data_IF_949271570104
#
_entry.id   IF_949271570104
#
_cell.length_a   1.000
_cell.length_b   1.000
_cell.length_c   1.000
_cell.angle_alpha   90.00
_cell.angle_beta   90.00
_cell.angle_gamma   90.00
#
_symmetry.space_group_name_H-M   'P 1'
#
loop_
_entity.id
_entity.type
_entity.pdbx_description
1 polymer ?
#
# COMPACT_ATOMS: atom_id res chain seq x y z
N UNK A 1 -19.28 10.11 17.72
CA UNK A 1 -17.02 9.55 17.65
C UNK A 1 -16.57 10.06 16.53
N UNK A 2 -16.43 11.10 16.55
CA UNK A 2 -16.26 12.06 15.16
C UNK A 2 -14.40 11.10 15.87
N UNK A 3 -14.30 10.64 13.80
CA UNK A 3 -13.31 10.11 13.39
C UNK A 3 -12.14 10.95 13.24
N UNK A 4 -10.82 11.36 14.63
CA UNK A 4 -9.73 11.86 13.79
C UNK A 4 -8.83 11.28 13.20
N UNK A 5 -9.41 11.81 11.52
CA UNK A 5 -8.70 11.95 10.42
C UNK A 5 -8.22 13.45 10.14
N UNK A 6 -7.38 13.85 11.29
CA UNK A 6 -6.96 15.12 11.05
C UNK A 6 -5.37 14.80 10.48
N UNK A 7 -4.86 15.57 9.12
CA UNK A 7 -3.75 15.33 8.56
C UNK A 7 -2.62 16.37 9.57
N UNK A 8 -1.94 16.30 10.40
CA UNK A 8 -1.35 16.37 11.14
C UNK A 8 -0.40 17.47 10.12
N UNK A 9 -0.46 18.54 10.53
CA UNK A 9 0.24 19.95 9.57
C UNK A 9 1.46 20.01 9.68
N UNK A 10 2.24 18.82 10.44
CA UNK A 10 3.86 18.68 10.44
C UNK A 10 3.77 17.26 10.69
N UNK A 11 4.18 16.53 9.99
CA UNK A 11 4.54 15.04 10.32
C UNK A 11 5.99 15.04 9.30
N UNK A 12 7.03 14.02 10.02
CA UNK A 12 7.97 13.32 9.72
C UNK A 12 8.11 12.62 8.32
N UNK A 13 6.85 11.85 8.31
CA UNK A 13 6.54 10.96 7.56
C UNK A 13 5.73 11.82 6.06
N UNK A 14 4.91 12.73 6.29
CA UNK A 14 4.85 13.88 4.99
C UNK A 14 6.01 14.27 4.27
N UNK A 15 7.29 14.34 5.60
CA UNK A 15 8.14 15.39 5.03
C UNK A 15 9.07 14.67 4.15
N UNK A 16 9.05 13.04 4.36
CA UNK A 16 10.03 11.97 3.71
C UNK A 16 9.43 11.65 2.46
N UNK A 17 7.98 11.50 2.72
CA UNK A 17 7.23 11.82 1.33
C UNK A 17 7.54 12.64 0.68
N UNK A 18 7.25 13.88 1.13
CA UNK A 18 7.78 14.86 -0.01
C UNK A 18 9.45 15.14 -0.60
N UNK A 19 10.39 14.68 0.21
CA UNK A 19 10.91 14.64 -0.50
C UNK A 19 11.81 13.42 -1.48
N UNK A 20 10.87 12.56 -1.28
CA UNK A 20 10.55 11.50 -2.49
C UNK A 20 10.36 12.06 -3.65
N UNK A 21 8.75 12.84 -3.45
CA UNK A 21 8.34 13.37 -4.28
C UNK A 21 8.96 14.33 -5.21
N UNK A 22 10.05 15.73 -4.72
CA UNK A 22 10.99 16.48 -5.18
C UNK A 22 12.22 16.17 -5.94
N UNK A 23 12.02 14.80 -5.44
CA UNK A 23 13.43 13.98 -5.96
C UNK A 23 12.98 13.35 -7.70
N UNK A 24 11.76 12.86 -7.35
CA UNK A 24 11.13 11.87 -8.46
C UNK A 24 10.89 13.00 -9.62
N UNK A 25 10.70 14.04 -9.21
CA UNK A 25 10.25 15.35 -10.30
C UNK A 25 10.94 15.68 -11.26
N UNK A 26 12.42 15.46 -10.57
CA UNK A 26 13.31 15.61 -11.76
C UNK A 26 13.92 14.38 -12.46
N UNK A 27 13.42 13.51 -12.22
CA UNK A 27 13.31 11.85 -13.33
C UNK A 27 12.67 12.39 -14.28
N UNK A 28 13.05 12.29 -15.46
CA UNK A 28 12.57 12.73 -16.85
C UNK A 28 12.83 11.21 -18.10
N UNK A 29 12.05 11.34 -18.45
CA UNK A 29 11.84 10.07 -19.48
C UNK A 29 10.19 9.05 -19.18
N UNK A 30 10.41 7.87 -20.18
CA UNK A 30 9.00 7.04 -20.35
C UNK A 30 8.27 8.05 -21.88
N UNK A 31 7.42 7.41 -21.89
CA UNK A 31 6.06 7.93 -22.70
C UNK A 31 4.56 8.49 -21.97
N UNK A 32 4.02 8.85 -22.63
CA UNK A 32 2.25 8.93 -22.31
C UNK A 32 1.90 7.49 -22.96
N UNK A 33 0.97 6.55 -22.45
CA UNK A 33 -0.01 5.59 -22.85
C UNK A 33 -0.95 6.91 -24.10
N UNK A 34 -0.92 6.52 -25.25
CA UNK A 34 -1.31 6.64 -26.31
C UNK A 34 -2.28 6.16 -27.16
N UNK A 35 -3.13 4.88 -26.66
CA UNK A 35 -4.02 3.98 -27.40
C UNK A 35 -5.42 4.61 -27.30
N UNK A 36 -5.55 5.91 -26.12
CA UNK A 36 -6.81 6.27 -26.29
C UNK A 36 -6.99 7.82 -25.90
N UNK A 37 -7.58 8.72 -25.82
CA UNK A 37 -7.59 10.10 -25.72
C UNK A 37 -7.23 10.22 -24.18
N UNK A 38 -8.01 10.14 -23.67
CA UNK A 38 -8.00 10.29 -22.22
C UNK A 38 -6.80 9.56 -21.19
N UNK A 39 -6.11 8.86 -22.03
CA UNK A 39 -4.61 8.81 -21.47
C UNK A 39 -3.28 9.55 -21.90
N UNK A 40 -3.64 9.70 -23.58
CA UNK A 40 -2.95 10.48 -24.54
C UNK A 40 -2.51 11.60 -23.61
N UNK A 41 -3.56 12.58 -23.49
CA UNK A 41 -4.04 14.19 -22.78
C UNK A 41 -3.50 14.55 -21.75
N UNK A 42 -3.55 13.12 -20.98
CA UNK A 42 -2.73 13.98 -19.17
C UNK A 42 -1.54 14.53 -19.36
N UNK A 43 -1.80 15.59 -18.11
CA UNK A 43 -0.28 16.25 -17.86
C UNK A 43 0.70 15.40 -17.37
N UNK A 44 1.71 15.13 -18.10
CA UNK A 44 2.98 14.42 -18.10
C UNK A 44 3.74 15.01 -16.56
N UNK A 45 3.41 16.13 -16.14
CA UNK A 45 3.70 16.56 -15.39
C UNK A 45 3.33 16.20 -13.58
N UNK A 46 1.97 15.63 -13.89
CA UNK A 46 1.88 15.44 -12.39
C UNK A 46 2.25 14.18 -11.93
N UNK A 47 2.36 14.09 -10.68
CA UNK A 47 3.40 13.04 -9.71
C UNK A 47 2.70 13.36 -8.23
N UNK A 48 1.68 12.24 -7.78
CA UNK A 48 1.01 12.27 -6.73
C UNK A 48 1.99 10.90 -6.04
N UNK A 49 1.97 11.13 -4.57
CA UNK A 49 2.31 9.64 -3.80
C UNK A 49 1.11 9.80 -2.35
N UNK A 50 0.96 8.25 -2.01
CA UNK A 50 0.50 7.69 -0.60
C UNK A 50 0.88 6.76 -0.14
N UNK A 51 0.70 6.49 1.30
CA UNK A 51 1.50 5.64 2.27
C UNK A 51 0.17 5.93 3.01
N UNK A 52 -0.95 4.28 3.45
CA UNK A 52 -1.89 4.27 4.09
C UNK A 52 -0.81 2.78 4.67
N UNK A 53 -0.93 3.46 6.38
CA UNK A 53 -0.77 2.60 7.93
C UNK A 53 -1.72 1.47 8.20
N UNK A 54 -1.62 0.62 8.77
CA UNK A 54 -2.41 -0.69 9.59
C UNK A 54 -4.06 0.11 9.92
N UNK A 55 -3.62 1.77 10.42
CA UNK A 55 -4.35 1.92 11.44
C UNK A 55 -5.32 3.16 10.68
N UNK A 56 -5.65 3.15 9.33
CA UNK A 56 -5.99 3.96 8.51
C UNK A 56 -5.51 5.01 7.98
N UNK A 57 -4.12 5.78 8.56
CA UNK A 57 -3.84 7.10 8.27
C UNK A 57 -3.44 6.90 7.12
N UNK A 58 -3.55 8.04 6.21
CA UNK A 58 -2.69 8.14 4.98
C UNK A 58 -2.10 9.29 5.26
N UNK A 59 -0.80 9.35 4.64
CA UNK A 59 -0.41 10.22 4.18
C UNK A 59 0.39 10.58 2.81
N UNK A 60 -0.14 11.45 2.27
CA UNK A 60 -0.05 12.20 0.41
C UNK A 60 0.35 13.59 0.83
N UNK A 61 1.31 13.25 -0.66
CA UNK A 61 1.83 14.37 -1.32
C UNK A 61 1.99 14.52 -2.72
N UNK A 62 2.04 15.66 -3.36
CA UNK A 62 1.93 16.13 -4.71
C UNK A 62 0.73 15.77 -4.95
N UNK A 63 -0.06 15.27 -6.40
CA UNK A 63 -1.49 15.35 -6.35
C UNK A 63 -1.88 13.82 -6.61
N UNK A 64 -1.75 13.95 -5.27
CA UNK A 64 -2.48 12.61 -4.47
C UNK A 64 -4.12 12.53 -4.85
N UNK A 65 -4.69 13.52 -4.82
CA UNK A 65 -5.82 13.84 -4.87
C UNK A 65 -6.26 14.04 -6.32
N UNK A 66 -5.33 13.81 -7.61
CA UNK A 66 -6.11 13.49 -8.53
C UNK A 66 -6.62 12.59 -9.17
N UNK A 67 -7.49 12.37 -9.68
CA UNK A 67 -8.44 10.98 -9.80
C UNK A 67 -7.94 11.00 -11.58
N UNK A 68 -8.02 9.68 -11.43
CA UNK A 68 -7.46 8.49 -12.83
C UNK A 68 -7.99 7.59 -13.02
N UNK A 69 -8.20 6.92 -14.08
CA UNK A 69 -8.70 5.08 -14.18
C UNK A 69 -7.98 4.39 -13.93
N UNK A 70 -8.43 3.50 -13.46
CA UNK A 70 -7.41 2.35 -12.23
C UNK A 70 -7.21 1.78 -12.96
N UNK A 71 -7.20 1.25 -14.48
CA UNK A 71 -6.69 0.39 -15.53
C UNK A 71 -6.14 -1.09 -15.23
N UNK A 72 -5.18 -1.25 -15.16
CA UNK A 72 -4.40 -3.04 -14.86
C UNK A 72 -4.29 -2.89 -13.43
N UNK A 73 -4.89 -1.61 -12.45
CA UNK A 73 -4.50 -2.05 -10.96
C UNK A 73 -5.61 -2.63 -10.46
N UNK A 74 -6.53 -2.61 -11.54
CA UNK A 74 -8.47 -3.21 -11.18
C UNK A 74 -8.09 -4.70 -10.92
N UNK A 75 -6.73 -5.12 -11.51
CA UNK A 75 -7.22 -7.06 -11.28
C UNK A 75 -6.60 -7.67 -10.31
N UNK A 76 -6.40 -7.12 -9.49
CA UNK A 76 -6.07 -8.34 -8.11
C UNK A 76 -6.95 -7.85 -7.25
N UNK A 77 -8.19 -6.52 -7.65
CA UNK A 77 -9.22 -6.87 -6.29
C UNK A 77 -10.40 -7.50 -6.85
N UNK A 78 -10.47 -7.54 -8.13
CA UNK A 78 -11.63 -8.66 -9.56
C UNK A 78 -11.11 -10.01 -9.01
N UNK A 79 -9.69 -10.46 -8.93
CA UNK A 79 -9.21 -11.51 -8.60
C UNK A 79 -9.91 -11.77 -7.37
N UNK A 80 -9.39 -11.03 -6.48
CA UNK A 80 -10.07 -11.21 -4.92
C UNK A 80 -11.49 -11.57 -4.66
N UNK A 81 -12.08 -10.80 -5.62
CA UNK A 81 -13.44 -10.67 -5.38
C UNK A 81 -14.03 -12.54 -6.53
N UNK A 82 -13.48 -12.37 -7.56
CA UNK A 82 -13.50 -13.76 -7.82
C UNK A 82 -13.15 -15.10 -6.62
N UNK A 83 -12.16 -15.16 -6.58
CA UNK A 83 -11.37 -16.06 -5.26
C UNK A 83 -12.40 -15.75 -4.15
N UNK A 84 -13.23 -14.77 -3.74
CA UNK A 84 -14.01 -14.89 -2.60
C UNK A 84 -15.77 -15.46 -2.95
N UNK A 85 -16.06 -14.80 -4.31
CA UNK A 85 -17.55 -15.53 -4.90
C UNK A 85 -17.49 -17.00 -4.96
N UNK A 86 -16.03 -17.65 -5.39
CA UNK A 86 -16.12 -18.90 -6.13
C UNK A 86 -14.91 -20.15 -5.47
N UNK A 87 -14.43 -19.65 -4.53
CA UNK A 87 -13.68 -20.68 -4.09
C UNK A 87 -12.44 -20.15 -4.52
N UNK A 88 -11.14 -21.40 -4.19
CA UNK A 88 -9.66 -21.57 -4.88
C UNK A 88 -9.69 -21.94 -5.94
N UNK A 89 -10.40 -23.48 -5.89
CA UNK A 89 -10.44 -24.36 -6.68
C UNK A 89 -11.19 -24.11 -8.06
N UNK A 90 -12.11 -23.59 -8.07
CA UNK A 90 -13.42 -23.43 -9.38
C UNK A 90 -12.27 -22.13 -10.14
N UNK A 91 -11.70 -20.95 -9.36
CA UNK A 91 -11.14 -19.89 -9.86
C UNK A 91 -9.75 -20.89 -10.39
N UNK A 92 -8.86 -21.96 -10.08
CA UNK A 92 -7.79 -22.48 -10.33
C UNK A 92 -7.91 -23.86 -11.44
N UNK A 93 -9.28 -23.74 -11.38
CA UNK A 93 -9.68 -24.21 -12.97
C UNK A 93 -9.98 -23.66 -14.04
N UNK A 94 -9.96 -22.19 -14.19
CA UNK A 94 -10.21 -21.36 -14.97
C UNK A 94 -9.09 -20.47 -15.32
N UNK A 95 -8.38 -20.37 -14.43
CA UNK A 95 -7.03 -19.58 -14.66
C UNK A 95 -5.84 -19.68 -13.56
N UNK A 96 -4.51 -19.63 -14.31
CA UNK A 96 -3.28 -19.89 -13.30
C UNK A 96 -2.29 -18.69 -12.14
N UNK A 97 -1.82 -19.42 -11.87
CA UNK A 97 -1.16 -18.62 -10.77
C UNK A 97 0.81 -17.87 -11.25
N UNK A 98 0.67 -18.53 -12.44
CA UNK A 98 2.43 -18.97 -12.85
C UNK A 98 2.58 -17.54 -13.56
N UNK A 99 3.95 -16.48 -13.56
CA UNK A 99 4.26 -15.75 -14.57
C UNK A 99 4.31 -16.44 -15.80
N UNK A 100 4.00 -15.72 -16.64
CA UNK A 100 3.31 -16.30 -18.40
C UNK A 100 5.17 -16.26 -18.98
N UNK A 101 6.14 -15.07 -18.78
CA UNK A 101 7.24 -15.37 -19.46
C UNK A 101 7.00 -14.72 -20.96
N UNK A 102 5.79 -14.38 -21.15
CA UNK A 102 5.12 -13.62 -22.51
C UNK A 102 4.43 -12.33 -21.50
N UNK A 103 4.50 -11.37 -22.82
CA UNK A 103 4.41 -9.90 -22.83
C UNK A 103 2.68 -10.30 -21.78
N UNK A 104 2.52 -9.54 -21.12
CA UNK A 104 1.23 -9.35 -20.30
C UNK A 104 -0.11 -9.14 -21.47
N UNK A 105 -0.05 -8.99 -22.41
CA UNK A 105 -0.92 -8.70 -24.02
C UNK A 105 -0.95 -9.73 -24.57
N UNK A 106 -0.09 -10.96 -24.94
CA UNK A 106 -0.13 -11.89 -25.52
C UNK A 106 -1.65 -12.87 -25.65
N UNK A 107 -1.94 -13.25 -27.18
CA UNK A 107 -2.86 -14.04 -27.36
C UNK A 107 -2.14 -15.12 -26.82
N UNK A 108 -1.78 -16.06 -25.66
CA UNK A 108 -1.64 -17.10 -25.32
C UNK A 108 -2.48 -18.14 -24.00
N UNK A 109 -2.59 -19.43 -23.91
CA UNK A 109 -3.11 -20.08 -23.17
C UNK A 109 -1.65 -21.13 -22.91
N UNK A 110 -1.95 -22.02 -21.43
CA UNK A 110 -0.67 -22.65 -20.74
C UNK A 110 -0.97 -23.99 -22.05
N UNK A 111 -0.42 -24.70 -22.64
CA UNK A 111 -0.27 -25.82 -23.77
C UNK A 111 -0.79 -26.95 -22.93
N UNK A 112 -0.35 -27.41 -21.90
CA UNK A 112 -0.83 -28.45 -21.06
C UNK A 112 -1.85 -28.25 -20.06
N UNK A 113 -2.64 -27.29 -19.85
CA UNK A 113 -4.44 -27.01 -18.93
C UNK A 113 -4.87 -25.79 -19.96
N UNK A 114 -4.43 -25.39 -21.08
CA UNK A 114 -5.44 -24.75 -21.75
C UNK A 114 -6.17 -23.45 -21.12
N UNK A 115 -5.49 -23.06 -19.73
CA UNK A 115 -5.95 -21.88 -19.37
C UNK A 115 -5.37 -20.26 -19.58
N UNK A 116 -5.07 -19.43 -19.15
CA UNK A 116 -4.29 -18.09 -18.39
C UNK A 116 -3.26 -18.88 -17.66
N UNK A 117 -2.53 -18.32 -17.66
CA UNK A 117 -1.63 -18.54 -16.87
C UNK A 117 -1.38 -17.79 -15.67
N UNK A 118 -2.03 -16.79 -15.60
CA UNK A 118 -2.19 -16.05 -14.19
C UNK A 118 -3.55 -15.02 -14.37
N UNK A 119 -4.12 -14.52 -12.83
CA UNK A 119 -5.12 -13.39 -13.31
C UNK A 119 -4.18 -11.77 -13.56
N UNK A 120 -3.07 -11.77 -13.52
CA UNK A 120 -2.69 -10.32 -14.06
C UNK A 120 -2.44 -9.72 -15.81
N UNK A 121 -2.38 -11.04 -16.27
CA UNK A 121 -2.40 -10.68 -17.69
C UNK A 121 -3.35 -10.48 -17.88
N UNK A 122 -3.76 -9.96 -19.30
CA UNK A 122 -5.20 -9.18 -19.80
C UNK A 122 -6.06 -11.18 -20.07
N UNK A 123 -5.58 -12.00 -20.70
CA UNK A 123 -6.87 -12.90 -20.75
C UNK A 123 -7.12 -13.49 -19.30
N UNK A 124 -5.92 -14.05 -18.67
CA UNK A 124 -6.14 -13.90 -17.15
C UNK A 124 -7.61 -13.04 -16.61
N UNK A 125 -7.41 -12.15 -16.48
CA UNK A 125 -7.98 -10.94 -15.65
C UNK A 125 -9.32 -10.99 -16.68
N UNK A 126 -9.26 -11.02 -17.98
CA UNK A 126 -10.98 -10.84 -18.61
C UNK A 126 -11.55 -12.70 -18.00
N UNK A 127 -11.14 -13.51 -18.03
CA UNK A 127 -11.29 -14.74 -17.34
C UNK A 127 -12.01 -14.29 -16.06
N UNK A 128 -11.02 -14.19 -15.09
CA UNK A 128 -11.17 -13.52 -13.73
C UNK A 128 -12.83 -12.79 -13.50
N UNK A 129 -12.74 -11.79 -14.33
CA UNK A 129 -14.03 -10.79 -14.05
C UNK A 129 -15.00 -11.36 -14.53
N UNK A 130 -15.23 -12.94 -15.54
CA UNK A 130 -16.48 -13.52 -16.05
C UNK A 130 -16.50 -14.35 -14.92
N UNK A 131 -15.60 -14.63 -13.85
CA UNK A 131 -16.00 -15.35 -12.78
C UNK A 131 -16.53 -15.08 -11.52
N UNK A 132 -16.33 -13.31 -11.67
CA UNK A 132 -17.09 -12.72 -10.61
C UNK A 132 -18.84 -13.19 -10.10
N UNK A 133 -19.27 -12.85 -9.15
CA UNK A 133 -20.44 -13.19 -9.12
C UNK A 133 -20.71 -14.68 -8.93
N UNK A 134 -22.62 -14.78 -8.91
CA UNK A 134 -22.60 -16.26 -9.37
C UNK A 134 -22.32 -16.22 -10.60
N UNK A 135 -22.65 -18.18 -10.78
CA UNK A 135 -22.54 -18.36 -12.23
C UNK A 135 -23.69 -18.02 -13.28
N UNK A 136 -23.58 -17.74 -14.16
CA UNK A 136 -24.54 -16.88 -14.76
C UNK A 136 -25.25 -15.78 -14.38
N UNK A 137 -23.90 -14.80 -13.69
CA UNK A 137 -24.61 -13.63 -13.57
C UNK A 137 -24.81 -12.62 -14.82
N UNK A 138 -25.65 -11.70 -14.84
CA UNK A 138 -25.49 -10.71 -16.06
C UNK A 138 -24.32 -9.81 -15.77
N UNK A 139 -23.94 -9.36 -16.87
CA UNK A 139 -23.16 -7.95 -16.73
C UNK A 139 -23.70 -7.17 -15.70
N UNK A 140 -24.67 -6.65 -15.50
CA UNK A 140 -25.19 -5.38 -14.65
C UNK A 140 -24.87 -6.24 -13.21
N UNK A 141 -25.29 -6.90 -13.18
CA UNK A 141 -25.06 -8.20 -11.69
C UNK A 141 -23.23 -7.64 -11.34
N UNK A 142 -22.43 -7.92 -12.04
CA UNK A 142 -20.82 -8.41 -12.08
C UNK A 142 -20.49 -6.81 -12.09
N UNK A 143 -20.94 -5.80 -12.74
CA UNK A 143 -20.07 -4.71 -12.56
C UNK A 143 -20.85 -3.92 -10.95
N UNK A 144 -21.73 -4.49 -11.12
CA UNK A 144 -22.57 -3.71 -9.55
C UNK A 144 -22.14 -4.38 -8.61
N UNK A 145 -21.30 -5.56 -8.63
CA UNK A 145 -20.76 -6.37 -7.64
C UNK A 145 -18.77 -5.97 -7.64
N UNK A 146 -18.70 -5.64 -8.87
CA UNK A 146 -17.34 -5.18 -8.66
C UNK A 146 -16.87 -3.90 -8.26
N UNK A 147 -17.45 -2.94 -8.54
CA UNK A 147 -17.47 -1.64 -8.12
C UNK A 147 -17.95 -1.50 -7.06
N UNK A 148 -19.09 -2.22 -6.30
CA UNK A 148 -18.73 -2.34 -4.73
C UNK A 148 -17.35 -2.91 -3.86
N UNK A 149 -17.52 -3.69 -4.55
CA UNK A 149 -16.05 -4.51 -3.89
C UNK A 149 -15.23 -3.30 -4.25
N UNK A 150 -14.59 -2.54 -5.27
CA UNK A 150 -13.52 -1.86 -5.41
C UNK A 150 -13.63 -0.96 -4.24
N UNK A 151 -15.06 0.18 -3.75
CA UNK A 151 -15.90 1.45 -2.98
C UNK A 151 -15.18 0.68 -1.84
N UNK A 152 -15.41 -0.84 -1.37
CA UNK A 152 -15.18 -1.60 0.08
C UNK A 152 -13.46 -1.60 0.03
N UNK A 153 -12.92 -1.65 -0.65
CA UNK A 153 -11.45 -1.40 -0.49
C UNK A 153 -10.94 -0.42 -0.48
N UNK A 154 -11.55 0.55 -0.89
CA UNK A 154 -10.97 2.05 -0.78
C UNK A 154 -11.57 2.29 0.66
N UNK A 155 -12.50 2.15 0.91
CA UNK A 155 -13.53 2.63 1.95
C UNK A 155 -14.15 3.57 1.85
N UNK A 156 -14.44 4.33 0.46
CA UNK A 156 -15.38 5.09 0.07
C UNK A 156 -16.22 4.82 -1.31
N UNK A 157 -17.28 5.05 -1.82
CA UNK A 157 -17.77 5.30 -2.92
C UNK A 157 -17.07 5.45 -4.17
N UNK A 158 -16.82 4.36 -4.88
CA UNK A 158 -16.00 5.27 -6.27
C UNK A 158 -17.08 5.05 -7.40
N UNK A 159 -17.17 5.76 -8.83
CA UNK A 159 -17.43 5.98 -9.64
C UNK A 159 -16.47 5.40 -10.89
N UNK A 160 -17.39 5.19 -11.95
CA UNK A 160 -17.29 4.90 -13.42
C UNK A 160 -16.21 6.80 -13.85
N UNK A 161 -15.52 6.38 -14.68
CA UNK A 161 -15.02 7.63 -15.98
C UNK A 161 -15.88 6.58 -17.41
N UNK A 162 -16.97 7.70 -17.68
CA UNK A 162 -17.51 7.11 -19.02
C UNK A 162 -16.52 7.74 -20.15
N UNK A 163 -16.04 8.30 -20.06
CA UNK A 163 -15.09 9.49 -21.03
C UNK A 163 -14.36 7.87 -21.63
N UNK A 164 -13.64 6.93 -20.40
CA UNK A 164 -12.23 6.14 -20.56
C UNK A 164 -13.47 5.32 -20.97
N UNK A 165 -14.48 4.71 -20.83
CA UNK A 165 -15.15 3.41 -20.81
C UNK A 165 -15.16 3.70 -22.68
N UNK A 166 -15.91 4.48 -22.91
CA UNK A 166 -16.27 4.87 -24.36
C UNK A 166 -15.16 4.78 -25.27
N UNK A 167 -13.75 5.21 -25.33
CA UNK A 167 -12.83 5.47 -25.90
C UNK A 167 -11.98 4.01 -25.67
N UNK A 168 -11.94 3.05 -24.38
CA UNK A 168 -11.56 1.82 -24.42
C UNK A 168 -12.20 0.95 -25.32
N UNK A 169 -13.61 1.03 -24.75
CA UNK A 169 -14.53 -0.08 -25.48
C UNK A 169 -14.20 -0.16 -27.50
N UNK A 170 -14.00 0.98 -27.70
CA UNK A 170 -13.84 1.32 -29.17
C UNK A 170 -12.68 -0.04 -29.85
N UNK A 171 -11.53 0.01 -29.18
CA UNK A 171 -10.98 -0.29 -29.29
C UNK A 171 -10.14 -1.74 -28.68
N UNK A 172 -11.43 -2.39 -27.82
CA UNK A 172 -11.08 -3.70 -27.31
C UNK A 172 -10.83 -5.00 -27.93
N UNK A 173 -10.98 -4.73 -29.87
CA UNK A 173 -11.04 -6.33 -30.16
C UNK A 173 -9.83 -7.09 -29.61
N UNK A 174 -8.52 -6.39 -29.10
CA UNK A 174 -7.56 -7.75 -28.78
C UNK A 174 -8.45 -8.01 -27.71
N UNK A 175 -8.77 -7.90 -26.25
CA UNK A 175 -10.04 -8.09 -25.90
C UNK A 175 -10.54 -9.03 -26.11
N UNK A 176 -11.75 -8.71 -26.75
CA UNK A 176 -12.59 -9.47 -27.27
C UNK A 176 -12.17 -10.68 -27.98
N UNK A 177 -10.87 -11.35 -28.95
CA UNK A 177 -10.27 -12.19 -29.36
C UNK A 177 -9.46 -12.72 -28.07
N UNK A 178 -9.52 -12.16 -26.92
CA UNK A 178 -9.05 -13.28 -25.50
C UNK A 178 -9.79 -13.74 -24.78
N UNK A 179 -11.11 -12.80 -24.80
CA UNK A 179 -12.56 -13.93 -24.21
C UNK A 179 -13.36 -14.52 -24.84
N UNK A 180 -13.10 -14.89 -26.65
CA UNK A 180 -13.62 -15.37 -27.25
C UNK A 180 -12.60 -16.95 -27.49
N UNK A 181 -11.02 -16.90 -27.00
CA UNK A 181 -10.36 -17.93 -26.73
C UNK A 181 -10.46 -18.31 -25.18
N UNK A 182 -11.08 -17.65 -24.29
CA UNK A 182 -11.11 -18.63 -22.63
C UNK A 182 -12.60 -19.12 -22.92
N UNK A 183 -13.98 -18.42 -24.08
CA UNK A 183 -14.80 -19.02 -23.96
C UNK A 183 -14.46 -20.45 -24.87
N UNK A 184 -13.81 -20.19 -26.07
CA UNK A 184 -13.58 -21.55 -27.23
C UNK A 184 -13.50 -22.85 -26.05
N UNK A 185 -12.00 -22.47 -25.39
CA UNK A 185 -11.71 -23.65 -24.23
C UNK A 185 -12.53 -23.89 -22.85
N UNK A 186 -13.68 -23.39 -22.97
CA UNK A 186 -15.16 -23.37 -22.04
C UNK A 186 -14.34 -23.42 -20.43
N UNK A 187 -13.31 -22.74 -20.33
CA UNK A 187 -13.39 -21.76 -19.05
C UNK A 187 -14.19 -21.09 -18.73
N UNK A 188 -14.78 -20.00 -19.70
CA UNK A 188 -16.14 -19.30 -19.18
C UNK A 188 -17.18 -19.76 -19.88
N UNK A 189 -18.38 -19.26 -19.33
CA UNK A 189 -19.79 -19.52 -20.23
C UNK A 189 -20.59 -18.30 -20.36
N UNK A 190 -19.97 -17.16 -20.21
CA UNK A 190 -20.56 -15.83 -20.22
C UNK A 190 -20.32 -15.59 -21.95
N UNK A 191 -21.20 -14.34 -22.75
CA UNK A 191 -20.96 -14.13 -23.99
C UNK A 191 -19.96 -12.87 -24.31
N UNK A 192 -18.43 -13.39 -24.97
CA UNK A 192 -16.88 -12.69 -24.95
C UNK A 192 -17.22 -11.38 -24.92
N UNK A 193 -18.62 -10.80 -25.91
CA UNK A 193 -18.62 -9.06 -25.69
C UNK A 193 -19.08 -8.87 -24.84
N UNK A 194 -20.07 -9.59 -23.84
CA UNK A 194 -20.33 -8.75 -22.55
C UNK A 194 -19.45 -8.55 -21.65
N UNK A 195 -18.59 -10.01 -21.47
CA UNK A 195 -17.72 -10.17 -20.50
C UNK A 195 -16.65 -8.88 -20.91
N UNK A 196 -16.07 -8.14 -22.33
CA UNK A 196 -15.15 -7.60 -22.41
C UNK A 196 -15.97 -6.23 -22.12
N UNK A 197 -17.15 -5.94 -22.43
CA UNK A 197 -17.69 -4.76 -21.85
C UNK A 197 -17.90 -4.20 -20.58
N UNK A 198 -17.92 -5.40 -19.70
CA UNK A 198 -17.73 -5.42 -17.79
C UNK A 198 -16.22 -5.04 -17.55
N UNK A 199 -15.20 -5.71 -18.31
CA UNK A 199 -14.01 -5.62 -17.97
C UNK A 199 -13.28 -4.43 -18.29
N UNK A 200 -14.01 -4.09 -19.72
CA UNK A 200 -13.69 -2.13 -19.78
C UNK A 200 -14.15 -1.44 -18.57
N UNK A 201 -15.35 -1.61 -18.21
CA UNK A 201 -16.10 -0.86 -17.60
C UNK A 201 -15.05 -0.87 -16.14
N UNK A 202 -14.93 -1.98 -15.58
CA UNK A 202 -13.91 -2.38 -14.29
C UNK A 202 -12.62 -1.21 -14.45
N UNK A 203 -12.16 -1.62 -16.10
CA UNK A 203 -10.87 -0.74 -15.96
C UNK A 203 -10.85 0.78 -15.75
N UNK A 204 -12.20 1.48 -15.94
CA UNK A 204 -12.65 2.92 -16.04
C UNK A 204 -13.20 3.63 -14.91
N UNK A 205 -12.62 2.51 -13.77
CA UNK A 205 -13.35 3.16 -12.19
C UNK A 205 -12.39 4.37 -11.74
N UNK A 206 -12.74 5.43 -11.39
CA UNK A 206 -12.05 6.52 -11.09
C UNK A 206 -11.86 6.39 -9.36
N UNK A 207 -10.07 6.05 -9.27
CA UNK A 207 -9.23 6.30 -8.66
C UNK A 207 -8.02 7.60 -8.03
N UNK A 208 -8.34 7.75 -7.04
CA UNK A 208 -6.83 8.61 -6.71
C UNK A 208 -5.74 7.51 -6.03
N UNK A 209 -4.32 8.40 -5.63
CA UNK A 209 -3.49 7.53 -5.30
C UNK A 209 -3.42 7.66 -3.67
N UNK A 210 -4.96 8.14 -3.24
CA UNK A 210 -4.91 7.87 -1.85
C UNK A 210 -5.96 6.90 -1.88
N UNK A 211 -6.64 6.15 -2.91
CA UNK A 211 -7.69 5.65 -2.95
C UNK A 211 -6.92 4.20 -2.78
N UNK A 212 -5.89 3.90 -3.71
CA UNK A 212 -5.53 3.15 -3.92
C UNK A 212 -3.96 2.53 -2.74
N UNK A 213 -3.72 3.22 -2.07
CA UNK A 213 -2.93 3.33 -1.06
C UNK A 213 -3.97 2.54 0.26
N UNK A 214 -5.03 3.03 0.08
CA UNK A 214 -5.87 2.24 1.33
C UNK A 214 -6.45 1.20 1.14
N UNK A 215 -6.63 1.09 -0.64
CA UNK A 215 -6.76 -0.38 -1.26
C UNK A 215 -5.62 -1.73 -1.19
N UNK A 216 -4.40 -0.85 -1.21
CA UNK A 216 -3.00 -1.72 -0.89
C UNK A 216 -3.33 -2.08 0.56
N UNK A 217 -3.07 -1.16 1.88
CA UNK A 217 -3.39 -1.55 2.83
C UNK A 217 -4.76 -2.62 3.31
N UNK A 218 -5.74 -2.35 2.50
CA UNK A 218 -6.74 -3.57 2.98
C UNK A 218 -6.25 -4.76 2.83
N UNK A 219 -5.23 -5.14 1.24
CA UNK A 219 -5.00 -6.43 0.67
C UNK A 219 -3.84 -6.84 2.20
N UNK A 220 -3.44 -5.43 2.55
CA UNK A 220 -1.88 -5.85 3.41
C UNK A 220 -2.14 -6.24 4.96
N UNK A 221 -3.41 -5.89 5.20
CA UNK A 221 -4.24 -6.00 6.59
C UNK A 221 -5.30 -7.87 6.77
N UNK A 222 -4.75 -8.71 5.34
CA UNK A 222 -5.73 -9.54 5.81
C UNK A 222 -7.06 -9.32 4.90
N UNK A 223 -7.53 -8.32 4.10
CA UNK A 223 -8.77 -8.24 3.43
C UNK A 223 -9.74 -7.20 4.27
N UNK A 224 -9.23 -6.32 5.50
CA UNK A 224 -10.04 -5.60 6.30
C UNK A 224 -9.15 -4.04 6.15
N UNK A 225 -10.45 -3.61 5.79
CA UNK A 225 -10.06 -1.90 5.28
C UNK A 225 -9.40 -1.56 6.45
N UNK A 226 -8.93 -0.65 6.66
CA UNK A 226 -8.34 -0.22 7.95
C UNK A 226 -9.42 1.11 8.36
N UNK A 227 -9.85 1.80 7.65
CA UNK A 227 -10.34 3.62 7.66
C UNK A 227 -12.05 2.57 8.44
N UNK A 228 -12.53 1.56 7.77
CA UNK A 228 -14.11 1.14 7.72
C UNK A 228 -13.88 0.10 8.86
N UNK A 229 -12.94 -1.24 9.34
CA UNK A 229 -12.97 -1.58 9.61
C UNK A 229 -13.55 -2.98 9.25
N UNK A 230 -13.99 -2.98 7.78
CA UNK A 230 -14.99 -3.81 7.05
C UNK A 230 -14.06 -4.59 6.82
N UNK A 231 -14.30 -6.33 7.39
CA UNK A 231 -14.06 -7.46 6.26
C UNK A 231 -14.33 -7.45 4.58
N UNK A 232 -13.69 -6.89 3.61
CA UNK A 232 -14.05 -6.98 2.27
C UNK A 232 -13.52 -8.68 1.99
N UNK A 233 -12.67 -9.19 1.92
CA UNK A 233 -12.38 -10.24 1.63
C UNK A 233 -11.98 -10.79 2.80
N UNK A 234 -11.98 -12.58 2.59
CA UNK A 234 -11.82 -13.45 3.87
C UNK A 234 -9.62 -13.08 4.14
N UNK A 235 -9.00 -13.51 4.60
CA UNK A 235 -7.60 -13.58 4.71
C UNK A 235 -6.96 -14.19 3.76
N UNK A 236 -6.80 -15.35 3.63
CA UNK A 236 -6.77 -16.69 2.80
C UNK A 236 -6.89 -15.39 0.97
N UNK A 237 -8.02 -15.09 0.64
CA UNK A 237 -8.18 -14.59 -0.51
C UNK A 237 -6.96 -13.07 -0.21
N UNK A 238 -6.29 -12.69 0.15
CA UNK A 238 -5.64 -11.64 0.39
C UNK A 238 -4.12 -12.04 -0.07
N UNK A 239 -3.91 -13.03 0.76
CA UNK A 239 -2.88 -13.95 1.09
C UNK A 239 -2.45 -14.45 -0.82
N UNK A 240 -3.29 -14.67 -1.40
CA UNK A 240 -3.41 -15.76 -2.37
C UNK A 240 -3.18 -14.47 -3.26
N UNK A 241 -4.13 -12.76 -3.19
CA UNK A 241 -3.56 -12.09 -4.23
C UNK A 241 -2.56 -11.76 -4.16
N UNK A 242 -1.78 -11.34 -2.64
CA UNK A 242 -0.45 -10.78 -2.58
C UNK A 242 0.81 -12.26 -3.32
N UNK A 243 0.38 -13.25 -2.94
CA UNK A 243 1.61 -14.05 -3.46
C UNK A 243 1.81 -14.00 -5.27
N UNK A 244 0.65 -14.19 -6.26
CA UNK A 244 0.48 -13.77 -7.20
C UNK A 244 0.78 -11.95 -7.60
N UNK A 245 0.52 -11.65 -7.18
CA UNK A 245 1.34 -9.87 -7.20
C UNK A 245 2.68 -10.16 -7.13
N UNK A 246 3.12 -10.33 -6.13
CA UNK A 246 4.60 -10.73 -5.82
C UNK A 246 5.51 -11.12 -7.36
N UNK A 247 4.73 -11.97 -8.16
CA UNK A 247 5.50 -12.45 -9.25
C UNK A 247 5.17 -12.34 -10.86
N UNK A 248 3.69 -11.70 -10.56
CA UNK A 248 3.04 -11.47 -12.20
C UNK A 248 2.49 -10.05 -12.09
N UNK A 249 2.61 -8.68 -10.82
CA UNK A 249 1.89 -7.65 -11.04
C UNK A 249 2.48 -7.07 -11.51
N UNK A 250 3.92 -6.61 -12.23
CA UNK A 250 4.83 -5.45 -12.50
C UNK A 250 5.35 -6.03 -13.95
N UNK A 251 3.96 -6.92 -14.87
CA UNK A 251 4.69 -7.47 -15.95
C UNK A 251 6.10 -7.62 -16.59
N UNK A 252 6.31 -7.30 -17.85
CA UNK A 252 7.84 -7.96 -17.58
C UNK A 252 9.03 -7.89 -16.74
N UNK A 253 8.52 -6.88 -15.97
CA UNK A 253 9.97 -6.59 -15.01
C UNK A 253 9.32 -6.57 -13.64
N UNK A 254 8.50 -7.75 -13.38
CA UNK A 254 8.38 -8.25 -12.50
C UNK A 254 9.67 -8.90 -11.36
N UNK A 255 10.33 -9.41 -12.20
CA UNK A 255 11.42 -10.08 -11.66
C UNK A 255 12.71 -8.46 -10.95
N UNK A 256 12.79 -7.87 -11.47
CA UNK A 256 13.46 -6.83 -11.32
C UNK A 256 12.79 -5.76 -9.89
N UNK A 257 11.48 -5.85 -10.09
CA UNK A 257 10.86 -5.03 -9.14
C UNK A 257 11.00 -6.19 -8.25
N UNK A 258 10.87 -7.63 -8.07
CA UNK A 258 10.83 -8.25 -6.83
C UNK A 258 12.41 -7.94 -5.92
N UNK A 259 13.81 -7.94 -6.51
CA UNK A 259 15.02 -7.68 -6.11
C UNK A 259 15.31 -6.26 -5.75
N UNK A 260 14.80 -5.22 -6.67
CA UNK A 260 15.01 -3.66 -6.31
C UNK A 260 14.15 -3.12 -5.20
N UNK A 261 12.64 -3.73 -5.31
CA UNK A 261 11.78 -3.34 -4.26
C UNK A 261 10.87 -4.44 -3.49
N UNK A 262 10.60 -5.08 -3.81
CA UNK A 262 10.49 -6.45 -2.89
C UNK A 262 8.67 -6.09 -2.19
N UNK A 263 8.32 -5.47 -3.11
CA UNK A 263 6.87 -5.04 -1.85
C UNK A 263 5.86 -5.72 -3.44
N UNK A 264 5.32 -6.57 -2.60
CA UNK A 264 3.69 -6.90 -3.55
C UNK A 264 3.34 -5.80 -4.44
N UNK A 265 3.09 -5.61 -5.58
CA UNK A 265 2.41 -4.27 -6.67
C UNK A 265 1.64 -4.76 -7.39
N UNK A 266 1.10 -3.63 -8.54
CA UNK A 266 0.36 -3.85 -9.21
C UNK A 266 0.87 -2.61 -10.18
N UNK A 267 1.15 -2.61 -11.02
CA UNK A 267 1.24 -0.97 -12.35
C UNK A 267 -0.28 -1.60 -13.08
N UNK A 268 -0.55 0.50 -13.80
CA UNK A 268 -1.20 0.21 -14.75
C UNK A 268 -1.03 1.76 -15.62
N UNK A 269 -1.37 1.36 -16.55
CA UNK A 269 -1.04 2.05 -18.08
C UNK A 269 -1.36 3.59 -17.64
N UNK A 270 -2.21 3.85 -16.92
CA UNK A 270 -2.20 5.54 -16.43
C UNK A 270 -1.43 5.74 -15.93
N UNK A 271 -0.16 5.29 -15.09
CA UNK A 271 0.78 5.98 -14.87
C UNK A 271 1.03 5.51 -13.04
N UNK A 272 -0.13 4.58 -12.81
CA UNK A 272 -0.08 4.24 -11.44
C UNK A 272 0.26 2.92 -11.29
N UNK A 273 1.15 2.98 -9.77
CA UNK A 273 1.56 1.66 -9.08
C UNK A 273 1.06 1.37 -8.10
N UNK A 274 0.57 0.41 -7.12
CA UNK A 274 0.00 0.16 -6.05
C UNK A 274 0.88 -0.79 -5.24
N UNK A 275 1.24 -0.46 -4.39
CA UNK A 275 2.13 -1.77 -3.60
C UNK A 275 1.45 -2.08 -2.15
N UNK A 276 1.32 -3.22 -1.81
CA UNK A 276 0.90 -4.04 -0.84
C UNK A 276 2.05 -4.80 -0.04
N UNK A 277 2.42 -4.06 1.45
CA UNK A 277 3.32 -4.88 1.95
C UNK A 277 2.47 -5.47 3.45
N UNK A 278 2.18 -6.98 3.78
CA UNK A 278 1.56 -7.47 4.62
C UNK A 278 2.26 -6.83 5.82
N UNK A 279 0.83 -6.37 6.51
CA UNK A 279 1.14 -6.21 7.85
C UNK A 279 1.45 -4.85 8.09
N UNK A 280 2.56 -4.14 7.03
CA UNK A 280 3.74 -2.86 7.04
C UNK A 280 2.29 -1.35 6.81
N UNK A 281 2.27 -1.73 4.80
CA UNK A 281 1.54 -0.64 4.80
C UNK A 281 1.00 -1.07 3.17
N UNK A 282 0.00 -0.24 3.07
CA UNK A 282 -0.29 0.25 1.30
C UNK A 282 -0.10 1.42 0.92
N UNK A 283 0.69 1.38 -0.24
CA UNK A 283 1.41 2.73 -1.29
C UNK A 283 0.86 3.20 -2.43
N UNK A 284 0.98 3.92 -2.97
CA UNK A 284 0.47 4.21 -4.32
C UNK A 284 1.44 5.79 -4.67
N UNK A 285 1.77 5.53 -6.26
CA UNK A 285 2.08 6.65 -6.91
C UNK A 285 1.53 6.38 -8.16
N UNK A 286 1.68 7.93 -8.32
CA UNK A 286 0.44 8.01 -9.40
C UNK A 286 1.64 9.02 -10.36
N UNK A 287 2.26 9.04 -11.85
CA UNK A 287 2.60 10.02 -13.00
C UNK A 287 2.49 9.27 -13.96
N UNK A 288 2.28 9.93 -14.91
CA UNK A 288 1.39 9.14 -15.99
C UNK A 288 2.90 9.14 -17.18
N UNK A 289 3.86 9.34 -17.62
CA UNK A 289 4.85 8.88 -17.99
C UNK A 289 5.20 7.48 -17.51
N UNK A 290 4.81 6.65 -18.81
CA UNK A 290 5.05 5.11 -18.25
C UNK A 290 6.79 4.54 -19.24
N UNK A 291 7.40 3.57 -18.65
CA UNK A 291 8.45 3.05 -19.08
C UNK A 291 8.08 2.28 -20.26
N UNK A 292 9.41 1.29 -21.23
CA UNK A 292 8.84 0.55 -21.59
C UNK A 292 8.28 -0.57 -21.41
N UNK A 293 7.87 -0.77 -20.31
CA UNK A 293 7.81 -1.79 -19.64
C UNK A 293 5.90 -2.20 -19.38
N UNK A 294 5.75 -0.51 -19.47
CA UNK A 294 4.51 0.13 -18.93
C UNK A 294 4.38 0.55 -17.41
N UNK A 295 5.40 0.78 -17.00
CA UNK A 295 5.45 0.48 -15.26
C UNK A 295 5.72 2.28 -15.26
N UNK A 296 5.32 3.45 -14.21
CA UNK A 296 5.37 4.53 -13.96
C UNK A 296 6.90 4.93 -14.18
N UNK A 297 7.41 5.49 -14.21
CA UNK A 297 8.84 5.85 -14.25
C UNK A 297 9.28 6.53 -13.17
N UNK A 298 8.29 7.79 -12.94
CA UNK A 298 8.57 8.42 -11.06
C UNK A 298 8.14 7.37 -10.19
N UNK A 299 6.97 6.57 -10.38
CA UNK A 299 6.68 5.84 -9.54
C UNK A 299 7.64 4.68 -9.37
N UNK A 300 8.32 3.91 -10.27
CA UNK A 300 9.38 2.83 -9.80
C UNK A 300 10.08 3.76 -9.00
N UNK A 301 10.76 4.79 -9.36
CA UNK A 301 12.22 5.42 -8.59
C UNK A 301 11.44 5.79 -6.77
N UNK A 302 10.57 6.08 -7.01
CA UNK A 302 9.70 6.20 -5.33
C UNK A 302 9.18 4.64 -4.48
N UNK A 303 9.16 4.01 -5.01
CA UNK A 303 8.65 2.57 -4.46
C UNK A 303 9.98 1.90 -4.32
N UNK A 304 11.34 2.30 -5.15
CA UNK A 304 12.70 1.88 -4.80
C UNK A 304 13.37 2.69 -3.59
N UNK A 305 13.00 3.70 -3.31
CA UNK A 305 13.42 4.62 -2.42
C UNK A 305 12.71 4.00 -1.05
N UNK A 306 11.37 4.23 -1.36
CA UNK A 306 10.33 4.01 -0.05
C UNK A 306 11.32 2.64 0.26
N UNK A 307 11.55 1.30 -0.96
CA UNK A 307 11.89 -0.34 -0.06
C UNK A 307 13.18 0.06 0.59
N UNK A 308 14.06 0.93 -0.07
CA UNK A 308 15.87 1.15 0.43
C UNK A 308 15.74 1.81 1.80
N UNK A 309 15.27 2.79 1.59
CA UNK A 309 14.87 4.12 3.08
C UNK A 309 14.13 3.59 4.50
N UNK A 310 12.98 2.93 3.74
CA UNK A 310 11.68 2.20 5.01
C UNK A 310 11.91 1.20 5.46
N UNK A 311 12.99 0.39 4.49
CA UNK A 311 13.47 -1.30 4.64
C UNK A 311 12.21 -2.08 4.74
N UNK A 312 11.31 -1.66 3.23
CA UNK A 312 10.34 -2.16 3.50
C UNK A 312 10.09 -3.66 2.48
N UNK A 313 11.09 -4.03 1.98
CA UNK A 313 11.42 -5.31 1.19
C UNK A 313 10.98 -6.45 2.18
N UNK A 314 9.99 -7.56 1.38
CA UNK A 314 9.61 -8.36 2.09
C UNK A 314 10.19 -9.55 2.20
N UNK A 315 11.60 -9.74 1.60
CA UNK A 315 12.34 -10.92 1.77
C UNK A 315 13.29 -10.23 3.18
N UNK A 316 13.09 -9.04 4.24
CA UNK A 316 13.96 -8.43 5.04
C UNK A 316 13.49 -9.36 5.83
N UNK A 317 14.25 -9.79 6.88
CA UNK A 317 14.01 -11.66 7.92
C UNK A 317 13.39 -9.82 9.33
N UNK A 318 11.55 -10.81 9.38
CA UNK A 318 11.40 -9.89 10.30
C UNK A 318 11.74 -9.75 11.88
N UNK A 319 12.39 -9.01 12.59
CA UNK A 319 12.90 -8.85 13.70
C UNK A 319 11.89 -9.68 14.88
N UNK A 320 12.58 -10.59 15.56
CA UNK A 320 11.95 -11.29 16.24
C UNK A 320 10.80 -10.44 17.25
N UNK A 321 10.01 -11.46 17.00
CA UNK A 321 8.38 -10.32 17.55
C UNK A 321 8.65 -10.38 19.16
N UNK A 322 8.42 -9.38 20.18
CA UNK A 322 8.02 -9.28 21.09
C UNK A 322 6.94 -7.87 20.77
N UNK A 323 5.73 -8.73 21.29
CA UNK A 323 4.44 -8.11 20.83
C UNK A 323 5.00 -6.10 21.70
N UNK A 324 4.77 -5.80 20.46
CA UNK A 324 4.62 -4.48 20.19
C UNK A 324 4.21 -3.40 21.24
N UNK A 325 4.33 -2.87 22.38
CA UNK A 325 3.73 -2.13 23.39
C UNK A 325 4.04 -0.76 23.22
N UNK A 326 2.63 0.02 23.23
CA UNK A 326 3.52 1.75 23.55
C UNK A 326 2.26 2.45 24.70
N UNK A 327 2.70 2.28 25.78
CA UNK A 327 2.24 3.03 26.85
C UNK A 327 2.65 4.38 27.57
N UNK A 328 1.64 4.72 27.50
CA UNK A 328 1.74 6.52 28.40
C UNK A 328 1.30 6.28 29.98
N UNK A 329 2.49 7.04 30.68
CA UNK A 329 2.05 7.10 31.83
C UNK A 329 2.38 8.45 32.76
N UNK A 330 1.82 8.97 33.23
CA UNK A 330 2.16 10.25 33.91
C UNK A 330 2.31 10.41 35.36
N UNK A 331 3.47 10.13 36.03
CA UNK A 331 4.28 10.64 37.32
C UNK A 331 3.82 11.43 38.29
N UNK A 332 3.84 10.99 39.49
CA UNK A 332 3.45 11.67 40.75
C UNK A 332 4.31 13.13 40.68
N UNK A 333 5.42 13.09 39.68
CA UNK A 333 6.30 14.50 39.55
C UNK A 333 5.63 15.58 38.19
N UNK A 334 4.45 14.61 37.92
CA UNK A 334 4.04 15.34 36.01
C UNK A 334 4.74 15.39 35.13
N UNK A 335 5.84 14.11 35.20
CA UNK A 335 6.64 13.28 33.59
C UNK A 335 5.69 12.52 33.13
N UNK A 336 5.76 13.10 31.82
CA UNK A 336 5.04 12.09 30.83
C UNK A 336 6.07 10.83 30.79
N UNK A 337 5.57 9.75 30.58
CA UNK A 337 6.58 8.65 30.19
C UNK A 337 5.86 7.88 29.33
N UNK A 338 6.84 7.01 28.41
CA UNK A 338 6.20 6.99 27.12
C UNK A 338 7.78 5.39 26.50
N UNK A 339 6.57 4.27 27.31
CA UNK A 339 7.38 3.00 27.34
C UNK A 339 6.85 2.64 26.02
N UNK A 340 8.11 2.03 24.89
CA UNK A 340 8.34 1.66 24.09
C UNK A 340 8.98 0.35 24.07
N UNK A 341 7.66 -0.66 23.36
CA UNK A 341 8.28 -2.32 23.80
C UNK A 341 8.56 -2.64 22.21
N UNK A 342 9.37 -3.62 21.55
CA UNK A 342 9.15 -4.20 20.89
C UNK A 342 10.35 -4.20 19.84
N UNK A 343 10.67 -4.63 18.03
CA UNK A 343 11.56 -4.05 17.12
C UNK A 343 10.83 -2.86 16.71
N UNK A 344 11.86 -1.68 16.48
CA UNK A 344 11.62 -0.57 16.08
C UNK A 344 11.37 -0.58 14.96
N UNK A 345 10.76 -1.19 14.13
CA UNK A 345 10.36 -1.59 12.58
C UNK A 345 9.33 -0.22 12.30
N UNK A 346 9.54 0.30 10.73
CA UNK A 346 8.43 1.36 10.49
C UNK A 346 7.14 1.58 11.28
N UNK A 347 6.07 0.26 11.32
CA UNK A 347 4.41 0.33 11.75
C UNK A 347 5.06 0.77 13.29
N UNK A 348 5.83 0.39 14.00
CA UNK A 348 6.26 0.93 15.58
C UNK A 348 6.57 2.17 16.00
N UNK A 349 7.34 2.72 14.74
CA UNK A 349 8.30 3.83 15.21
C UNK A 349 7.19 5.23 14.33
N UNK A 350 6.19 4.61 13.60
CA UNK A 350 5.24 5.81 12.95
C UNK A 350 4.39 5.79 14.24
N UNK A 351 4.02 4.61 14.94
CA UNK A 351 3.13 4.35 15.77
C UNK A 351 3.59 5.15 17.33
N UNK A 352 5.06 5.03 17.17
CA UNK A 352 5.69 6.03 18.59
C UNK A 352 6.00 7.46 18.14
N UNK A 353 5.93 7.99 17.04
CA UNK A 353 6.21 9.51 16.56
C UNK A 353 4.80 9.64 16.56
N UNK A 354 3.58 9.29 16.12
CA UNK A 354 2.49 10.00 16.48
C UNK A 354 2.00 9.86 17.73
N UNK A 355 2.23 9.02 18.50
CA UNK A 355 1.83 9.07 19.53
C UNK A 355 2.60 10.57 20.91
N UNK A 356 3.89 10.14 20.21
CA UNK A 356 4.75 11.66 20.78
C UNK A 356 4.48 12.71 20.02
N UNK A 357 4.00 12.95 19.12
CA UNK A 357 3.37 14.34 18.59
C UNK A 357 1.83 14.75 18.88
N UNK A 358 1.15 13.53 19.20
CA UNK A 358 -0.07 14.02 19.77
C UNK A 358 0.05 14.24 21.26
N UNK A 359 1.43 14.68 22.15
CA UNK A 359 1.80 15.01 23.16
C UNK A 359 1.01 16.64 23.66
N UNK A 360 0.27 16.85 24.32
CA UNK A 360 -0.45 18.45 24.49
C UNK A 360 0.94 19.11 24.70
N UNK A 361 1.03 20.44 24.27
CA UNK A 361 2.23 21.26 24.29
C UNK A 361 2.17 22.46 25.62
N UNK A 362 1.84 21.27 26.65
CA UNK A 362 2.11 22.44 28.01
C UNK A 362 3.62 21.97 28.52
N UNK A 363 4.08 21.93 27.69
CA UNK A 363 6.21 21.88 28.11
C UNK A 363 6.37 21.24 29.49
N UNK A 364 5.27 19.84 29.55
CA UNK A 364 5.97 18.70 30.69
C UNK A 364 6.91 17.92 30.24
N UNK A 365 7.76 17.72 31.30
CA UNK A 365 8.64 16.95 31.01
C UNK A 365 8.45 15.51 30.55
N UNK A 366 8.88 14.91 29.47
CA UNK A 366 8.68 13.50 29.04
C UNK A 366 10.16 12.41 28.75
N UNK A 367 9.63 11.27 29.28
CA UNK A 367 10.51 10.49 29.62
C UNK A 367 10.61 9.34 28.38
N UNK A 368 11.24 9.28 27.91
CA UNK A 368 11.11 8.18 26.45
C UNK A 368 11.65 7.12 26.75
N UNK A 369 11.25 5.55 26.99
CA UNK A 369 12.16 4.78 27.66
C UNK A 369 12.33 3.40 26.35
N UNK A 370 13.47 2.89 25.91
CA UNK A 370 13.72 2.12 25.12
C UNK A 370 14.12 1.12 25.48
N UNK A 371 14.20 0.69 27.06
CA UNK A 371 14.80 -0.71 27.57
C UNK A 371 14.02 -1.89 27.35
N UNK A 372 12.99 -1.82 26.67
CA UNK A 372 12.17 -2.68 26.30
C UNK A 372 12.46 -3.12 24.34
N UNK A 373 13.38 -2.02 23.81
CA UNK A 373 13.64 -2.02 22.33
C UNK A 373 14.74 -2.91 22.41
N UNK A 374 14.66 -4.01 21.54
CA UNK A 374 16.03 -5.19 21.77
C UNK A 374 16.90 -4.67 20.20
N UNK A 375 16.39 -3.91 19.28
CA UNK A 375 16.46 -3.45 17.57
C UNK A 375 16.04 -2.32 16.89
N UNK A 376 16.92 -1.68 16.57
CA UNK A 376 15.57 -0.04 15.93
C UNK A 376 16.36 -0.20 14.41
N UNK A 377 15.24 0.14 13.37
CA UNK A 377 15.67 -0.29 12.15
C UNK A 377 16.15 1.28 11.68
N UNK A 378 16.84 1.96 10.36
CA UNK A 378 17.32 2.81 10.23
C UNK A 378 16.08 3.97 10.38
N UNK A 379 15.07 3.60 9.77
CA UNK A 379 13.74 4.22 9.45
C UNK A 379 13.26 4.89 11.05
N UNK A 380 13.25 3.47 11.66
CA UNK A 380 12.74 3.87 13.44
C UNK A 380 13.59 4.78 13.78
N UNK A 381 14.94 4.86 13.54
CA UNK A 381 15.71 6.05 14.32
C UNK A 381 15.01 7.23 13.86
N UNK A 382 15.50 7.01 12.44
CA UNK A 382 15.22 8.79 11.63
C UNK A 382 13.81 9.24 12.11
N UNK A 383 13.00 8.56 12.41
CA UNK A 383 11.37 8.63 13.12
C UNK A 383 11.58 9.10 14.20
N UNK A 384 11.95 8.42 14.70
CA UNK A 384 12.07 8.58 16.39
C UNK A 384 13.09 10.03 17.19
N UNK A 385 13.84 10.13 15.89
CA UNK A 385 14.75 11.35 15.77
C UNK A 385 14.34 12.34 15.86
N UNK A 386 13.43 12.54 14.86
CA UNK A 386 12.53 13.79 14.15
C UNK A 386 11.45 14.12 14.81
N UNK A 387 11.04 12.79 15.83
CA UNK A 387 9.72 12.91 16.64
C UNK A 387 10.41 13.50 18.24
N UNK A 388 11.66 13.42 18.78
CA UNK A 388 12.19 14.03 19.84
C UNK A 388 12.68 15.42 19.61
N UNK A 389 13.18 15.55 18.16
CA UNK A 389 13.24 17.04 17.62
C UNK A 389 11.80 17.86 17.94
N UNK A 390 11.00 17.83 17.51
CA UNK A 390 9.56 18.32 17.50
C UNK A 390 9.19 18.34 18.96
N UNK A 391 9.46 17.68 19.94
CA UNK A 391 9.10 17.67 20.36
C UNK A 391 10.03 18.94 21.45
N UNK A 392 11.26 18.77 21.49
CA UNK A 392 11.97 19.90 21.67
C UNK A 392 12.06 21.33 21.37
N UNK A 393 11.20 21.38 19.29
CA UNK A 393 10.82 22.51 19.25
C UNK A 393 9.80 22.97 20.28
N UNK A 394 8.68 22.17 20.66
CA UNK A 394 7.79 22.43 21.39
C UNK A 394 7.76 22.54 22.61
N UNK A 395 9.15 22.83 23.17
CA UNK A 395 9.93 23.10 24.12
C UNK A 395 9.62 22.24 25.33
N UNK A 396 9.56 21.08 25.03
CA UNK A 396 9.32 19.80 26.22
C UNK A 396 10.83 19.61 26.46
N UNK A 397 11.09 19.19 28.05
CA UNK A 397 12.45 18.75 28.37
C UNK A 397 12.12 17.23 27.62
N UNK A 398 13.05 16.57 26.87
CA UNK A 398 13.22 15.02 26.38
C UNK A 398 14.00 14.62 27.28
N UNK A 399 14.19 13.32 28.26
CA UNK A 399 14.94 12.68 28.52
C UNK A 399 14.43 11.09 27.91
N UNK A 400 16.03 10.16 27.43
CA UNK A 400 15.97 9.58 26.86
C UNK A 400 16.54 7.93 27.45
N UNK A 401 15.91 7.20 27.96
CA UNK A 401 16.50 5.67 28.31
C UNK A 401 16.60 4.88 27.44
N UNK A 402 17.76 4.76 27.26
CA UNK A 402 18.23 3.85 25.74
C UNK A 402 19.89 3.34 26.34
N UNK A 403 19.37 2.07 27.59
CA UNK A 403 20.97 1.24 27.73
C UNK A 403 21.35 0.18 26.38
N UNK A 404 21.01 0.31 25.05
CA UNK A 404 20.66 -0.67 24.20
C UNK A 404 21.97 0.30 23.10
N UNK A 405 22.01 1.79 23.34
CA UNK A 405 23.00 2.71 22.50
C UNK A 405 22.21 3.23 21.29
N UNK A 406 21.05 2.96 21.38
CA UNK A 406 20.54 3.37 19.36
C UNK A 406 20.33 4.23 19.26
N UNK A 407 20.52 5.26 20.21
CA UNK A 407 20.40 6.87 20.08
C UNK A 407 21.74 7.62 20.24
N UNK A 408 22.92 7.27 20.56
CA UNK A 408 23.98 7.36 20.80
C UNK A 408 24.42 8.94 20.47
N UNK A 409 23.99 9.31 19.22
CA UNK A 409 24.46 10.58 18.73
C UNK A 409 23.32 11.62 19.74
N UNK A 410 22.47 11.29 20.48
CA UNK A 410 21.55 12.54 21.03
C UNK A 410 22.23 12.49 22.88
N UNK A 411 23.59 12.26 22.22
CA UNK A 411 24.54 12.41 23.85
C UNK A 411 23.94 13.18 25.22
N UNK A 412 23.51 14.17 24.90
CA UNK A 412 23.25 15.08 25.95
C UNK A 412 21.96 15.00 26.71
N UNK A 413 21.11 13.53 26.51
CA UNK A 413 20.02 13.71 26.46
C UNK A 413 19.93 12.08 26.69
N UNK A 414 20.30 11.28 26.68
CA UNK A 414 20.59 9.63 26.72
C UNK A 414 21.11 9.22 27.67
N UNK A 415 20.42 8.31 28.48
CA UNK A 415 20.84 8.09 29.73
C UNK A 415 20.69 6.18 29.78
N UNK A 416 21.44 5.42 30.13
CA UNK A 416 21.81 3.90 30.23
C UNK A 416 20.87 3.61 31.40
N UNK A 417 20.98 4.43 32.62
CA UNK A 417 19.91 3.98 33.67
C UNK A 417 19.35 5.16 34.35
N UNK A 418 17.98 4.89 34.87
CA UNK A 418 17.21 5.74 35.57
C UNK A 418 17.97 6.56 36.79
N UNK A 419 18.87 5.96 37.37
CA UNK A 419 19.99 6.55 38.38
C UNK A 419 20.83 7.41 37.50
N UNK A 420 20.92 7.28 36.74
CA UNK A 420 22.02 8.33 35.75
C UNK A 420 21.11 9.95 35.11
N UNK A 421 19.75 9.74 35.63
CA UNK A 421 18.99 10.86 35.38
C UNK A 421 18.99 11.84 36.67
N UNK A 422 19.78 12.72 36.88
CA UNK A 422 20.07 13.58 37.94
C UNK A 422 18.07 13.84 38.18
N UNK A 423 17.88 13.87 39.48
CA UNK A 423 16.81 14.62 40.19
C UNK A 423 16.42 15.68 40.42
N UNK A 424 15.96 16.28 39.33
CA UNK A 424 15.28 17.62 39.59
C UNK A 424 14.17 17.71 40.82
N UNK A 425 14.48 17.41 41.70
CA UNK A 425 13.82 17.45 43.07
C UNK A 425 13.02 16.33 43.46
N UNK A 426 12.27 15.14 42.90
CA UNK A 426 12.05 14.50 43.86
C UNK A 426 12.22 13.13 42.78
N UNK A 427 12.39 11.90 43.80
CA UNK A 427 12.68 10.64 43.36
C UNK A 427 11.76 9.88 42.51
N UNK A 428 11.99 9.45 41.32
CA UNK A 428 11.32 8.33 40.56
C UNK A 428 10.58 7.33 41.44
N UNK A 429 9.67 7.30 41.41
CA UNK A 429 8.94 5.47 42.25
C UNK A 429 9.61 5.00 41.80
N UNK A 430 10.96 4.07 42.04
CA UNK A 430 11.62 3.12 41.44
C UNK A 430 10.69 1.59 41.26
N UNK A 431 9.19 2.18 42.06
CA UNK A 431 8.30 0.45 42.28
C UNK A 431 7.93 0.45 40.41
N UNK A 432 7.96 1.69 40.14
CA UNK A 432 7.62 1.83 38.59
C UNK A 432 7.85 0.46 37.42
N UNK A 433 9.48 0.75 37.29
CA UNK A 433 10.56 0.20 36.96
C UNK A 433 10.99 -1.10 37.00
N UNK A 434 10.54 -1.86 38.17
CA UNK A 434 10.55 -3.15 38.96
C UNK A 434 9.09 -3.91 38.71
N UNK A 435 8.68 -4.18 37.38
CA UNK A 435 7.35 -5.29 37.71
C UNK A 435 8.11 -5.18 35.84
#
# INVERSE_FOLDING_TARGET
METLASNPAYSPVTEYLQSIHEAGLRKTGGAMADYIPELANQDPTLFGLSLCTPEGIVYSVGDSDTQFSIQSVSKPFVYAMALADRGLERVNESVGEEPSGDPFNSISLDEATGRPDNPMINIGAVTTHALVHSRGASREEREKRILAGMSAFAGRELSYDDAVYESEIDKAWRNLALAALVRANDLIISDPAEVVRGYTRQCSVAVTAKDLAVMGMTLASGGVNPQTGERVVPEWVAQQVLSVMTTCGMYDAAGDWLTNVGIPAKSGVSGCIMGSLPGQMGAAAFSPPIDKFGNSVRGVDAFERMSEDLGLHMMRPPSPVLSSVLEKETDSSGRLHIHIQGSMDFSLAEKALRSILETPENKQPIVIDFRSVPSVSLVGYKLLHAGIFELKRRGHTVTILDPNEHFADLRDEVYTSLSDIEPNEEPVDSSWFAK
#
